data_IF_766770798109
#
_entry.id   IF_766770798109
#
_cell.length_a   1.000
_cell.length_b   1.000
_cell.length_c   1.000
_cell.angle_alpha   90.00
_cell.angle_beta   90.00
_cell.angle_gamma   90.00
#
_symmetry.space_group_name_H-M   'P 1'
#
loop_
_entity.id
_entity.type
_entity.pdbx_description
1 polymer ?
#
# COMPACT_ATOMS: atom_id res chain seq x y z
N UNK A 1 -2.07 15.87 5.59
CA UNK A 1 -0.50 15.69 6.89
C UNK A 1 0.03 14.34 6.91
N UNK A 2 -0.63 13.69 7.19
CA UNK A 2 0.26 12.31 7.19
C UNK A 2 1.10 11.70 5.79
N UNK A 3 0.25 12.04 4.91
CA UNK A 3 0.98 11.64 3.44
C UNK A 3 2.20 12.33 3.42
N UNK A 4 2.06 13.79 3.85
CA UNK A 4 3.14 14.67 3.30
C UNK A 4 4.52 14.25 4.17
N UNK A 5 3.81 14.04 5.59
CA UNK A 5 5.30 13.54 6.80
C UNK A 5 5.79 12.35 6.41
N UNK A 6 4.97 11.59 6.01
CA UNK A 6 5.73 10.46 5.62
C UNK A 6 6.38 10.21 4.34
N UNK A 7 5.90 10.94 3.26
CA UNK A 7 6.74 11.01 2.00
C UNK A 7 7.88 11.84 2.27
N UNK A 8 7.81 12.94 3.12
CA UNK A 8 9.18 14.04 3.48
C UNK A 8 10.24 13.15 4.04
N UNK A 9 9.74 12.28 5.24
CA UNK A 9 11.21 11.48 5.93
C UNK A 9 11.35 10.41 5.41
N UNK A 10 10.35 9.56 3.92
CA UNK A 10 11.26 8.92 2.91
C UNK A 10 12.23 9.48 2.11
N UNK A 11 11.85 10.45 1.98
CA UNK A 11 13.06 11.13 1.15
C UNK A 11 14.27 11.46 2.19
N UNK A 12 14.13 12.21 3.13
CA UNK A 12 15.10 12.34 4.23
C UNK A 12 15.98 10.90 4.46
N UNK A 13 15.35 10.25 4.77
CA UNK A 13 16.03 8.81 5.05
C UNK A 13 16.98 7.67 3.79
N UNK A 14 16.07 8.49 2.85
CA UNK A 14 17.23 7.84 1.60
C UNK A 14 18.42 8.59 1.80
N UNK A 15 18.10 9.90 1.59
CA UNK A 15 19.41 10.84 1.25
C UNK A 15 20.87 10.87 2.59
N UNK A 16 19.69 10.27 3.99
CA UNK A 16 20.69 10.17 5.53
C UNK A 16 21.48 8.57 5.14
N UNK A 17 20.62 7.58 4.27
CA UNK A 17 21.14 6.33 4.02
C UNK A 17 21.95 6.40 2.89
N UNK A 18 21.63 6.95 1.84
CA UNK A 18 22.71 7.49 0.62
C UNK A 18 22.07 5.49 -0.17
N UNK A 19 20.54 5.67 -0.19
CA UNK A 19 20.02 4.81 -0.78
C UNK A 19 20.29 4.83 -2.37
N UNK A 20 21.27 3.76 -2.76
CA UNK A 20 21.17 3.36 -4.49
C UNK A 20 19.49 3.62 -4.93
N UNK A 21 19.77 4.59 -6.30
CA UNK A 21 18.41 4.12 -7.02
C UNK A 21 18.32 3.12 -7.94
N UNK A 22 17.20 2.47 -7.43
CA UNK A 22 16.70 1.68 -8.84
C UNK A 22 16.86 2.15 -10.64
N UNK A 23 17.23 1.51 -11.42
CA UNK A 23 16.91 1.87 -12.96
C UNK A 23 15.61 2.74 -13.15
N UNK A 24 15.80 3.33 -14.10
CA UNK A 24 14.34 4.00 -14.44
C UNK A 24 13.77 3.41 -14.85
N UNK A 25 12.18 3.22 -14.45
CA UNK A 25 11.37 2.71 -15.10
C UNK A 25 11.04 3.70 -16.76
N UNK A 26 11.07 2.77 -17.52
CA UNK A 26 10.49 3.46 -19.14
C UNK A 26 9.30 2.73 -19.33
N UNK A 27 8.93 3.58 -20.47
CA UNK A 27 7.44 2.81 -21.25
C UNK A 27 7.16 1.78 -21.23
N UNK A 28 8.14 0.90 -21.85
CA UNK A 28 8.41 -0.51 -22.10
C UNK A 28 8.52 -1.22 -20.73
N UNK A 29 8.59 -0.94 -19.53
CA UNK A 29 8.14 -1.10 -17.94
C UNK A 29 6.93 -1.48 -17.90
N UNK A 30 6.07 -0.12 -17.86
CA UNK A 30 4.71 0.09 -17.94
C UNK A 30 3.80 -1.34 -19.36
N UNK A 31 4.09 -1.82 -19.78
CA UNK A 31 3.92 -2.84 -20.72
C UNK A 31 3.86 -4.34 -20.13
N UNK A 32 4.61 -4.73 -18.89
CA UNK A 32 4.84 -5.61 -18.42
C UNK A 32 3.62 -6.38 -17.37
N UNK A 33 3.91 -7.58 -17.82
CA UNK A 33 2.90 -8.47 -16.44
C UNK A 33 3.25 -8.35 -15.54
N UNK A 34 2.44 -8.98 -14.66
CA UNK A 34 2.80 -8.79 -12.83
C UNK A 34 4.08 -9.58 -12.65
N UNK A 35 3.91 -11.12 -13.36
CA UNK A 35 5.25 -11.59 -13.52
C UNK A 35 6.06 -11.38 -14.01
N UNK A 36 6.32 -11.05 -15.47
CA UNK A 36 7.46 -9.88 -15.96
C UNK A 36 8.57 -9.11 -15.00
N UNK A 37 6.95 -8.14 -14.41
CA UNK A 37 7.49 -6.83 -13.27
C UNK A 37 8.44 -7.78 -12.06
N UNK A 38 7.70 -8.49 -11.74
CA UNK A 38 8.56 -8.79 -10.58
C UNK A 38 10.11 -10.20 -11.06
N UNK A 39 9.94 -10.59 -12.64
CA UNK A 39 11.53 -11.06 -12.95
C UNK A 39 12.11 -10.17 -13.31
N UNK A 40 11.73 -9.33 -13.85
CA UNK A 40 12.35 -7.73 -13.94
C UNK A 40 13.38 -7.03 -11.87
N UNK A 41 12.72 -7.77 -11.23
CA UNK A 41 12.97 -6.87 -9.99
C UNK A 41 12.46 -6.22 -9.35
N UNK A 42 11.15 -5.73 -9.67
CA UNK A 42 10.06 -4.96 -9.49
C UNK A 42 9.14 -5.39 -8.36
N UNK A 43 9.22 -5.23 -7.25
CA UNK A 43 8.37 -5.40 -6.22
C UNK A 43 7.09 -4.81 -6.36
N UNK A 44 5.84 -5.74 -6.64
CA UNK A 44 4.57 -4.92 -7.26
C UNK A 44 3.99 -4.45 -5.76
N UNK A 45 3.37 -2.98 -5.78
CA UNK A 45 2.62 -2.63 -4.49
C UNK A 45 1.23 -3.09 -4.19
N UNK A 46 1.21 -3.32 -2.73
CA UNK A 46 -0.34 -3.86 -2.47
C UNK A 46 -1.57 -3.80 -3.58
N UNK A 47 -2.42 -4.41 -3.21
CA UNK A 47 -3.07 -4.56 -4.31
C UNK A 47 -4.87 -4.42 -3.30
N UNK A 48 -4.85 -4.40 -1.98
CA UNK A 48 -5.62 -3.94 -1.21
C UNK A 48 -5.11 -3.21 -0.28
N UNK A 49 -6.35 -2.63 0.47
CA UNK A 49 -6.21 -1.63 1.85
C UNK A 49 -5.53 -3.00 2.81
N UNK A 50 -6.18 -4.09 2.80
CA UNK A 50 -5.64 -5.33 3.57
C UNK A 50 -4.40 -5.41 3.79
N UNK A 51 -3.79 -5.60 2.23
CA UNK A 51 -2.85 -5.64 2.48
C UNK A 51 -1.34 -4.36 2.47
N UNK A 52 -2.41 -3.66 2.14
CA UNK A 52 -1.30 -2.49 2.44
C UNK A 52 -1.28 -1.81 3.95
N UNK A 53 -2.56 -2.70 4.71
CA UNK A 53 -2.24 -2.25 6.25
C UNK A 53 -1.62 -3.63 7.12
N UNK A 54 -0.99 -4.72 6.37
CA UNK A 54 -0.09 -5.71 6.49
C UNK A 54 0.93 -5.40 6.18
N UNK A 55 1.70 -4.76 5.35
CA UNK A 55 2.98 -4.29 5.33
C UNK A 55 3.16 -2.81 5.86
N UNK A 56 2.58 -2.33 5.96
CA UNK A 56 2.82 -1.04 7.20
C UNK A 56 2.40 -1.79 8.87
N UNK A 57 1.92 -2.47 9.10
CA UNK A 57 2.11 -3.00 10.49
C UNK A 57 3.37 -3.75 11.04
N UNK A 58 3.80 -3.97 10.04
CA UNK A 58 5.57 -4.60 9.85
C UNK A 58 6.78 -3.61 9.36
N UNK A 59 6.11 -2.32 9.03
CA UNK A 59 7.16 -1.30 8.49
C UNK A 59 7.75 -0.71 10.14
N UNK A 60 9.00 -0.81 10.35
CA UNK A 60 9.57 0.02 11.18
C UNK A 60 10.07 1.34 10.78
N UNK A 61 10.25 1.73 9.38
CA UNK A 61 10.28 3.06 9.06
C UNK A 61 8.83 3.68 9.41
N UNK A 62 7.79 3.43 9.29
CA UNK A 62 6.02 3.63 9.44
C UNK A 62 6.74 4.09 10.87
N UNK A 63 6.86 2.80 11.84
CA UNK A 63 6.82 3.40 13.23
C UNK A 63 7.78 4.54 13.39
N UNK A 64 8.52 4.91 12.54
CA UNK A 64 9.81 5.85 13.38
C UNK A 64 9.18 7.29 12.85
N UNK A 65 8.93 7.04 11.47
CA UNK A 65 8.15 8.04 10.94
C UNK A 65 6.97 8.75 11.43
N UNK A 66 6.15 7.91 11.89
CA UNK A 66 4.83 8.68 12.40
C UNK A 66 4.90 8.19 14.04
N UNK A 67 5.60 7.76 14.59
CA UNK A 67 5.73 7.92 15.79
C UNK A 67 4.21 6.26 16.42
N UNK A 68 5.10 5.48 17.31
CA UNK A 68 4.27 4.41 17.83
C UNK A 68 2.82 4.66 18.01
N UNK A 69 2.22 5.88 18.80
CA UNK A 69 1.07 6.46 18.87
C UNK A 69 0.22 6.79 17.75
N UNK A 70 0.84 6.90 16.49
CA UNK A 70 0.18 7.41 15.47
C UNK A 70 -0.03 6.29 14.23
N UNK A 71 1.24 5.61 14.48
CA UNK A 71 0.97 4.01 13.57
C UNK A 71 -0.02 2.99 14.29
N UNK A 72 -0.13 3.12 15.38
CA UNK A 72 -0.93 1.92 16.05
C UNK A 72 -2.36 2.24 16.05
N UNK A 73 -2.46 3.78 16.14
CA UNK A 73 -4.05 4.42 16.11
C UNK A 73 -4.48 4.11 14.86
N UNK A 74 -3.38 4.71 13.69
CA UNK A 74 -3.89 4.61 12.16
C UNK A 74 -4.36 3.12 11.67
N UNK A 75 -3.37 2.15 12.20
CA UNK A 75 -3.44 1.04 11.39
C UNK A 75 -4.77 0.50 12.38
N UNK A 76 -5.44 0.47 13.90
CA UNK A 76 -6.33 -0.10 14.10
C UNK A 76 -7.58 0.94 13.67
N UNK A 77 -7.80 1.97 13.30
CA UNK A 77 -8.96 2.49 12.71
C UNK A 77 -8.85 2.01 11.29
N UNK A 78 -8.04 2.08 10.34
CA UNK A 78 -8.34 1.39 8.91
C UNK A 78 -8.67 -0.15 8.65
N UNK A 79 -7.82 -0.83 9.85
CA UNK A 79 -8.63 -2.82 9.91
C UNK A 79 -9.81 -2.01 10.31
N UNK A 80 -10.49 -1.67 11.15
CA UNK A 80 -11.69 -1.31 11.54
C UNK A 80 -12.61 -1.44 10.57
N UNK A 81 -12.36 0.12 9.47
CA UNK A 81 -12.91 0.40 8.28
C UNK A 81 -12.68 -0.75 6.94
N UNK A 82 -11.77 -1.56 6.56
CA UNK A 82 -11.96 -2.82 6.26
C UNK A 82 -12.33 -3.79 6.36
N UNK A 83 -12.57 -4.31 7.84
CA UNK A 83 -13.40 -5.24 7.87
C UNK A 83 -15.10 -4.77 8.09
N UNK A 84 -15.33 -3.62 7.66
CA UNK A 84 -16.21 -3.35 7.48
C UNK A 84 -16.89 -2.88 6.26
N UNK A 85 -15.78 -2.63 5.27
CA UNK A 85 -16.05 -2.98 3.92
C UNK A 85 -16.40 -4.02 3.57
N UNK A 86 -15.52 -4.90 3.94
CA UNK A 86 -15.55 -6.50 3.65
C UNK A 86 -16.89 -7.44 3.85
N UNK A 87 -17.77 -6.83 4.71
CA UNK A 87 -18.55 -7.31 5.63
C UNK A 87 -19.94 -6.64 4.49
N UNK A 88 -19.60 -5.92 3.49
CA UNK A 88 -21.17 -4.90 2.61
C UNK A 88 -21.24 -5.96 2.18
N UNK A 89 -22.38 -6.03 1.45
CA UNK A 89 -22.79 -6.65 -0.43
C UNK A 89 -22.94 -5.49 -0.93
N UNK A 90 -22.07 -4.69 -2.13
CA UNK A 90 -21.53 -4.29 -2.89
C UNK A 90 -23.06 -3.94 -3.93
N UNK A 91 -23.43 -2.97 -4.55
CA UNK A 91 -24.40 -2.73 -5.79
C UNK A 91 -23.91 -3.60 -6.86
N UNK A 92 -22.36 -3.55 -7.26
CA UNK A 92 -22.07 -4.43 -8.32
C UNK A 92 -22.76 -5.98 -7.82
N UNK A 93 -22.32 -6.18 -6.37
CA UNK A 93 -22.41 -7.89 -6.63
C UNK A 93 -24.24 -7.99 -6.13
N UNK A 94 -24.90 -7.60 -5.99
CA UNK A 94 -26.56 -7.27 -5.99
C UNK A 94 -26.55 -7.14 -7.71
N UNK A 95 -26.58 -6.51 -8.36
CA UNK A 95 -26.77 -6.44 -9.77
C UNK A 95 -26.38 -7.95 -11.01
N UNK A 96 -24.96 -8.29 -9.95
CA UNK A 96 -24.17 -9.30 -10.95
C UNK A 96 -25.43 -10.90 -10.64
N UNK A 97 -25.60 -10.75 -8.84
CA UNK A 97 -25.68 -11.66 -8.39
C UNK A 97 -27.51 -12.40 -8.43
N UNK A 98 -27.63 -11.09 -8.46
CA UNK A 98 -29.67 -11.04 -7.86
C UNK A 98 -30.20 -10.57 -9.04
N UNK A 99 -29.83 -10.21 -10.05
CA UNK A 99 -30.74 -9.48 -11.22
C UNK A 99 -30.79 -10.93 -12.03
N UNK A 100 -29.92 -12.01 -11.92
CA UNK A 100 -30.11 -13.41 -12.97
C UNK A 100 -30.83 -14.96 -12.05
N UNK A 101 -31.71 -14.26 -11.09
CA UNK A 101 -32.36 -14.92 -10.13
C UNK A 101 -33.96 -14.06 -10.56
#
# INVERSE_FOLDING_TARGET
YLVNAVTLAAGLDGIERKLELPPEATAETLKLTDRQMVEAGYTPLPRSLKEALDVFEDSQFMKDALGEHIHSFFLKKKRAEWHKFESTITEWEIKHYLANS
#
